data_IF_709110583765
#
_entry.id   IF_709110583765
#
_cell.length_a   1.000
_cell.length_b   1.000
_cell.length_c   1.000
_cell.angle_alpha   90.00
_cell.angle_beta   90.00
_cell.angle_gamma   90.00
#
_symmetry.space_group_name_H-M   'P 1'
#
loop_
_entity.id
_entity.type
_entity.pdbx_description
1 polymer ?
#
# COMPACT_ATOMS: atom_id res chain seq x y z
N UNK A 1 45.87 -6.69 -1.05
CA UNK A 1 46.44 -5.93 -0.17
C UNK A 1 45.01 -5.10 -0.30
N UNK A 2 44.27 -4.90 0.70
CA UNK A 2 43.03 -4.24 0.43
C UNK A 2 43.38 -2.65 0.81
N UNK A 3 42.54 -1.77 -0.09
CA UNK A 3 41.93 -0.54 0.39
C UNK A 3 40.88 0.05 0.41
N UNK A 4 39.31 -0.59 0.39
CA UNK A 4 38.19 -0.24 -0.09
C UNK A 4 38.11 1.28 0.71
N UNK A 5 37.99 2.10 -0.27
CA UNK A 5 37.53 3.55 0.49
C UNK A 5 36.68 4.11 0.82
N UNK A 6 36.47 4.47 2.28
CA UNK A 6 35.24 5.16 3.09
C UNK A 6 34.59 6.32 2.15
N UNK A 7 33.41 6.77 2.12
CA UNK A 7 32.91 7.71 2.32
C UNK A 7 31.71 7.93 2.01
N UNK A 8 30.61 8.39 2.97
CA UNK A 8 29.54 8.86 2.40
C UNK A 8 28.34 8.70 3.68
N UNK A 9 28.93 9.58 5.02
CA UNK A 9 28.08 10.20 5.99
C UNK A 9 27.20 10.94 6.09
N UNK A 10 25.77 10.80 5.84
CA UNK A 10 25.04 11.56 6.17
C UNK A 10 24.55 11.07 7.70
N UNK A 11 24.86 12.10 8.23
CA UNK A 11 24.49 12.53 9.98
C UNK A 11 22.80 13.04 9.45
N UNK A 12 21.98 12.03 9.51
CA UNK A 12 20.45 12.70 9.96
C UNK A 12 20.51 12.61 11.44
N UNK A 13 20.71 13.56 11.90
CA UNK A 13 20.13 14.43 13.38
C UNK A 13 18.51 14.24 13.49
N UNK A 14 18.34 12.64 13.74
CA UNK A 14 17.21 12.70 14.24
C UNK A 14 16.97 13.09 15.66
N UNK A 15 16.53 14.81 15.65
CA UNK A 15 15.93 14.70 17.64
C UNK A 15 14.52 13.58 17.95
N UNK A 16 15.31 12.61 18.57
CA UNK A 16 14.18 11.73 18.88
C UNK A 16 13.41 12.51 20.18
N UNK A 17 12.31 13.17 19.92
CA UNK A 17 11.32 13.43 21.11
C UNK A 17 11.20 11.88 21.62
N UNK A 18 11.59 11.27 23.01
CA UNK A 18 11.48 10.34 23.32
C UNK A 18 9.73 10.21 23.89
N UNK A 19 8.95 9.89 23.54
CA UNK A 19 7.27 9.85 23.91
C UNK A 19 7.16 8.38 24.71
N UNK A 20 7.54 7.69 25.69
CA UNK A 20 7.40 6.72 26.51
C UNK A 20 5.78 6.05 25.61
N UNK A 21 5.74 4.98 24.94
CA UNK A 21 5.07 4.22 25.11
C UNK A 21 5.53 2.84 24.43
N UNK A 22 4.88 1.95 26.09
CA UNK A 22 4.92 0.63 25.61
C UNK A 22 3.77 0.09 25.03
N UNK A 23 4.12 0.02 23.97
CA UNK A 23 3.11 -0.82 22.95
C UNK A 23 3.00 -1.88 22.86
N UNK A 24 2.42 -2.64 23.64
CA UNK A 24 2.45 -4.07 23.35
C UNK A 24 2.18 -4.66 22.04
N UNK A 25 3.31 -5.63 22.07
CA UNK A 25 3.59 -5.89 19.98
C UNK A 25 2.04 -6.96 20.21
N UNK A 26 0.93 -6.54 19.38
CA UNK A 26 0.17 -7.41 18.99
C UNK A 26 0.76 -7.05 17.42
N UNK A 27 1.38 -8.77 17.11
CA UNK A 27 1.04 -9.15 15.81
C UNK A 27 0.55 -9.41 14.78
N UNK A 28 -0.60 -7.82 14.32
CA UNK A 28 -1.41 -7.20 13.62
C UNK A 28 -0.64 -7.90 12.47
N UNK A 29 -1.41 -8.63 11.35
CA UNK A 29 -1.07 -9.56 10.51
C UNK A 29 -0.23 -8.40 9.19
N UNK A 30 1.04 -8.29 9.75
CA UNK A 30 2.14 -7.84 8.33
C UNK A 30 2.15 -8.27 6.92
N UNK A 31 1.02 -7.64 5.67
CA UNK A 31 0.70 -8.41 4.73
C UNK A 31 2.01 -9.06 4.13
N UNK A 32 1.89 -10.17 3.35
CA UNK A 32 3.26 -11.03 2.87
C UNK A 32 3.81 -9.55 2.20
N UNK A 33 3.56 -8.74 2.00
CA UNK A 33 4.71 -8.19 1.14
C UNK A 33 5.71 -7.08 1.51
N UNK A 34 4.88 -6.92 3.28
CA UNK A 34 5.37 -5.94 3.64
C UNK A 34 6.95 -6.17 4.66
N UNK A 35 6.53 -7.57 5.13
CA UNK A 35 7.87 -8.44 5.93
C UNK A 35 9.50 -8.44 4.18
N UNK A 36 8.56 -9.05 3.02
CA UNK A 36 9.52 -9.19 2.25
C UNK A 36 10.15 -7.97 1.80
N UNK A 37 9.54 -6.74 1.86
CA UNK A 37 10.32 -5.33 1.16
C UNK A 37 11.15 -4.98 2.21
N UNK A 38 10.82 -4.98 4.07
CA UNK A 38 11.37 -4.92 4.68
C UNK A 38 12.58 -5.37 4.92
N UNK A 39 12.90 -6.47 4.53
CA UNK A 39 13.96 -7.68 4.08
C UNK A 39 14.98 -7.57 3.11
N UNK A 40 14.77 -6.74 1.99
CA UNK A 40 15.28 -6.45 0.34
C UNK A 40 15.70 -5.05 1.37
N UNK A 41 15.10 -4.37 1.99
CA UNK A 41 15.47 -3.36 1.97
C UNK A 41 16.78 -3.00 3.17
N UNK A 42 16.83 -4.27 4.39
CA UNK A 42 17.18 -4.32 5.21
C UNK A 42 18.69 -4.98 4.24
N UNK A 43 18.82 -5.75 3.27
CA UNK A 43 20.27 -6.56 2.72
C UNK A 43 20.25 -5.11 2.01
N UNK A 44 19.91 -4.26 1.03
CA UNK A 44 20.43 -3.49 0.10
C UNK A 44 20.68 -2.16 0.74
N UNK A 45 20.83 -2.20 2.24
CA UNK A 45 20.83 -0.92 3.15
C UNK A 45 21.86 -1.38 4.35
N UNK A 46 22.26 -2.86 4.61
CA UNK A 46 22.94 -2.97 5.50
C UNK A 46 22.18 -2.65 6.27
N UNK A 47 20.88 -3.04 6.94
CA UNK A 47 20.68 -2.68 8.32
C UNK A 47 21.28 -3.44 9.66
N UNK A 48 21.37 -2.56 10.11
CA UNK A 48 21.85 -3.74 11.50
C UNK A 48 20.20 -3.92 12.16
N UNK A 49 19.81 -5.00 12.81
CA UNK A 49 18.45 -5.70 13.76
C UNK A 49 17.80 -4.65 14.65
N UNK A 50 18.52 -3.61 15.35
CA UNK A 50 17.88 -2.56 16.06
C UNK A 50 17.22 -1.29 14.55
N UNK A 51 17.81 -1.14 13.89
CA UNK A 51 16.93 -0.21 12.76
C UNK A 51 16.40 -0.91 11.91
N UNK A 52 16.62 -2.50 11.59
CA UNK A 52 15.18 -3.07 10.96
C UNK A 52 14.30 -2.96 11.88
N UNK A 53 14.52 -3.07 13.35
CA UNK A 53 13.09 -3.03 14.07
C UNK A 53 12.36 -1.84 14.23
N UNK A 54 13.33 -0.32 14.17
CA UNK A 54 12.78 0.65 14.01
C UNK A 54 12.23 0.97 12.44
N UNK A 55 12.57 0.84 11.55
CA UNK A 55 12.05 0.94 10.05
C UNK A 55 10.72 0.09 10.50
N UNK A 56 10.58 -1.35 11.08
CA UNK A 56 9.27 -1.70 10.77
C UNK A 56 8.08 -1.13 11.79
N UNK A 57 8.56 -0.52 12.83
CA UNK A 57 7.73 0.65 13.29
C UNK A 57 7.01 1.54 12.18
N UNK A 58 8.42 2.37 11.92
CA UNK A 58 7.47 3.21 10.97
C UNK A 58 6.73 2.95 9.79
N UNK A 59 7.56 2.04 9.14
CA UNK A 59 6.36 1.11 8.18
C UNK A 59 4.94 0.77 8.78
N UNK A 60 4.74 0.59 9.86
CA UNK A 60 3.28 -0.07 10.78
C UNK A 60 2.46 1.58 10.76
N UNK A 61 3.01 2.19 10.98
CA UNK A 61 2.26 3.44 11.37
C UNK A 61 1.78 4.40 9.79
N UNK A 62 2.86 4.42 8.95
CA UNK A 62 2.55 4.60 7.61
C UNK A 62 1.47 3.94 7.14
N UNK A 63 1.78 2.87 7.47
CA UNK A 63 0.54 2.14 6.89
C UNK A 63 -1.36 2.26 7.08
N UNK A 64 -0.75 2.73 8.27
CA UNK A 64 -2.45 2.86 9.06
C UNK A 64 -2.69 4.19 8.81
N UNK A 65 -1.87 4.94 8.56
CA UNK A 65 -2.03 6.49 8.14
C UNK A 65 -3.11 6.17 6.47
N UNK A 66 -1.90 5.21 5.73
CA UNK A 66 -2.61 5.34 4.26
C UNK A 66 -3.75 5.05 4.64
N UNK A 67 -3.93 3.63 5.05
CA UNK A 67 -5.26 3.16 5.16
C UNK A 67 -6.78 4.16 6.00
N UNK A 68 -6.18 4.80 6.88
CA UNK A 68 -7.17 5.87 6.85
C UNK A 68 -7.24 6.80 6.13
N UNK A 69 -6.49 7.57 5.49
CA UNK A 69 -6.64 8.34 4.45
C UNK A 69 -7.70 8.11 2.94
N UNK A 70 -7.24 6.39 2.84
CA UNK A 70 -7.97 5.53 1.67
C UNK A 70 -9.59 5.76 2.21
N UNK A 71 -10.04 5.66 3.80
CA UNK A 71 -11.09 5.05 3.63
C UNK A 71 -11.63 6.72 4.18
N UNK A 72 -11.36 7.43 4.45
CA UNK A 72 -11.29 9.04 4.27
C UNK A 72 -12.08 9.43 2.93
N UNK A 73 -10.93 9.53 1.98
CA UNK A 73 -11.33 9.44 0.11
C UNK A 73 -12.29 8.74 -0.21
N UNK A 74 -12.94 7.60 0.45
CA UNK A 74 -13.76 7.01 -0.04
C UNK A 74 -15.12 7.23 -0.47
N UNK A 75 -15.56 8.37 0.35
CA UNK A 75 -16.95 9.08 0.57
C UNK A 75 -16.62 9.79 -0.77
N UNK A 76 -15.49 10.94 -0.98
CA UNK A 76 -14.97 11.78 -2.06
C UNK A 76 -15.26 11.27 -3.23
N UNK A 77 -14.58 10.37 -3.45
CA UNK A 77 -14.37 9.71 -5.01
C UNK A 77 -16.10 9.11 -5.41
N UNK A 78 -17.06 8.46 -4.11
CA UNK A 78 -18.35 8.22 -4.63
C UNK A 78 -18.89 9.56 -5.38
N UNK A 79 -18.54 10.36 -4.29
CA UNK A 79 -19.62 11.66 -4.41
C UNK A 79 -19.07 12.19 -5.99
N UNK A 80 -17.68 12.40 -6.30
CA UNK A 80 -17.08 12.92 -7.42
C UNK A 80 -17.50 12.18 -8.70
N UNK A 81 -17.90 10.82 -8.74
CA UNK A 81 -17.94 10.07 -9.62
C UNK A 81 -20.29 10.48 -9.91
N UNK A 82 -20.54 10.43 -8.69
CA UNK A 82 -22.12 10.97 -8.81
C UNK A 82 -21.96 12.21 -9.64
N UNK A 83 -21.53 13.38 -9.06
CA UNK A 83 -21.16 14.43 -9.64
C UNK A 83 -21.23 14.36 -11.72
N UNK A 84 -19.96 13.69 -11.56
CA UNK A 84 -19.77 13.36 -12.78
C UNK A 84 -20.67 13.02 -13.90
N UNK A 85 -21.14 11.77 -13.24
CA UNK A 85 -22.53 10.94 -13.90
C UNK A 85 -23.45 12.00 -14.11
N UNK A 86 -24.46 13.42 -13.24
CA UNK A 86 -25.17 14.38 -13.73
C UNK A 86 -24.78 15.48 -14.51
N UNK A 87 -23.35 15.13 -14.54
CA UNK A 87 -22.74 16.35 -15.32
C UNK A 87 -23.08 16.07 -16.74
N UNK A 88 -22.91 14.62 -17.36
CA UNK A 88 -22.74 13.78 -18.34
C UNK A 88 -24.20 13.80 -19.04
N UNK A 89 -25.11 13.55 -17.83
CA UNK A 89 -26.35 13.68 -18.38
C UNK A 89 -27.62 14.82 -19.16
N UNK A 90 -26.87 15.50 -18.81
CA UNK A 90 -27.08 17.01 -19.60
C UNK A 90 -26.68 16.74 -21.27
N UNK A 91 -25.55 15.98 -21.22
CA UNK A 91 -25.04 16.45 -22.61
C UNK A 91 -24.96 15.04 -23.63
N UNK A 92 -24.66 13.59 -22.63
CA UNK A 92 -25.02 12.52 -23.48
C UNK A 92 -26.07 12.36 -24.00
N UNK A 93 -26.88 11.43 -24.89
CA UNK A 93 -27.92 10.45 -24.89
C UNK A 93 -27.69 9.56 -24.06
N UNK A 94 -29.51 8.76 -24.16
CA UNK A 94 -29.45 7.99 -23.01
C UNK A 94 -28.86 6.41 -23.45
N UNK A 95 -28.79 6.12 -24.55
CA UNK A 95 -27.99 5.36 -25.52
C UNK A 95 -26.67 5.13 -25.27
N UNK A 96 -26.44 6.22 -25.15
CA UNK A 96 -24.75 6.72 -24.88
C UNK A 96 -24.36 6.34 -23.24
N UNK A 97 -24.88 7.00 -22.09
CA UNK A 97 -25.14 6.78 -20.86
C UNK A 97 -25.02 5.56 -20.76
N UNK A 98 -26.33 4.57 -21.40
CA UNK A 98 -25.90 3.33 -20.96
C UNK A 98 -25.30 2.56 -21.47
N UNK A 99 -24.15 3.02 -22.18
CA UNK A 99 -23.29 2.09 -22.82
C UNK A 99 -21.86 2.61 -22.07
N UNK A 100 -21.69 3.97 -21.23
CA UNK A 100 -21.00 4.29 -20.29
C UNK A 100 -21.01 3.88 -18.95
N UNK A 101 -22.13 3.00 -18.65
CA UNK A 101 -22.56 2.17 -17.62
C UNK A 101 -22.31 0.74 -18.00
N UNK A 102 -22.42 0.24 -19.00
CA UNK A 102 -21.87 -0.89 -19.20
C UNK A 102 -20.35 -1.25 -19.42
N UNK A 103 -19.40 0.24 -20.25
CA UNK A 103 -17.94 0.08 -19.64
C UNK A 103 -17.41 -0.03 -18.43
N UNK A 104 -18.00 0.16 -17.88
CA UNK A 104 -17.95 0.59 -16.46
C UNK A 104 -18.07 -0.65 -15.94
N UNK A 105 -18.69 -1.17 -15.58
CA UNK A 105 -19.40 -3.01 -15.27
C UNK A 105 -18.29 -3.69 -15.96
N UNK A 106 -18.12 -4.10 -16.86
CA UNK A 106 -17.01 -4.81 -17.34
C UNK A 106 -15.15 -4.51 -17.06
N UNK A 107 -15.27 -2.88 -16.67
CA UNK A 107 -13.96 -2.83 -16.24
C UNK A 107 -13.99 -3.51 -14.92
N UNK A 108 -14.63 -3.36 -13.96
CA UNK A 108 -14.61 -4.00 -12.45
C UNK A 108 -14.86 -5.66 -12.62
N UNK A 109 -15.64 -6.12 -13.50
CA UNK A 109 -15.72 -7.76 -13.66
C UNK A 109 -13.92 -7.88 -13.79
N UNK A 110 -13.13 -7.48 -15.12
CA UNK A 110 -11.75 -7.46 -15.17
C UNK A 110 -11.29 -7.23 -13.98
N UNK A 111 -11.58 -6.73 -13.18
CA UNK A 111 -10.76 -6.26 -12.12
C UNK A 111 -11.22 -7.29 -10.99
N UNK A 112 -12.43 -7.87 -10.85
CA UNK A 112 -12.44 -9.13 -10.43
C UNK A 112 -12.17 -10.16 -10.57
N UNK A 113 -11.96 -10.73 -11.66
CA UNK A 113 -11.87 -11.72 -12.59
C UNK A 113 -10.22 -11.91 -12.24
N UNK A 114 -9.21 -10.53 -12.07
CA UNK A 114 -7.70 -10.31 -11.85
C UNK A 114 -7.50 -11.15 -10.35
N UNK A 115 -8.29 -10.02 -9.61
CA UNK A 115 -8.29 -10.25 -8.14
C UNK A 115 -8.17 -12.29 -8.01
N UNK A 116 -9.31 -12.60 -8.10
CA UNK A 116 -9.92 -13.91 -7.91
C UNK A 116 -8.41 -14.87 -8.58
N UNK A 117 -8.24 -14.61 -10.06
CA UNK A 117 -6.70 -14.76 -10.22
C UNK A 117 -5.42 -14.86 -9.06
N UNK A 118 -5.14 -13.38 -8.73
CA UNK A 118 -4.25 -13.55 -8.22
C UNK A 118 -4.39 -14.15 -6.80
N UNK A 119 -5.34 -14.48 -6.34
CA UNK A 119 -6.23 -15.21 -5.24
C UNK A 119 -5.76 -16.83 -5.15
N UNK A 120 -6.34 -17.37 -6.39
CA UNK A 120 -5.81 -18.94 -6.87
C UNK A 120 -4.44 -18.73 -6.90
N UNK A 121 -3.50 -17.88 -7.48
CA UNK A 121 -1.97 -18.24 -7.80
C UNK A 121 -1.34 -17.84 -6.30
N UNK A 122 -1.67 -17.07 -5.72
CA UNK A 122 -1.16 -17.02 -4.08
C UNK A 122 -1.74 -18.66 -3.35
N UNK A 123 -3.01 -19.00 -3.09
CA UNK A 123 -3.21 -20.14 -2.48
C UNK A 123 -1.70 -21.18 -2.73
N UNK A 124 -2.22 -21.33 -4.27
CA UNK A 124 -1.65 -22.23 -5.06
C UNK A 124 0.18 -22.17 -4.83
N UNK A 125 0.67 -21.11 -3.93
CA UNK A 125 1.58 -21.12 -3.89
C UNK A 125 2.18 -21.11 -2.33
N UNK A 126 1.37 -21.17 -1.44
CA UNK A 126 0.92 -21.63 -0.41
C UNK A 126 0.93 -23.05 -0.47
N UNK A 127 0.11 -23.76 -0.93
CA UNK A 127 0.23 -25.41 -0.56
C UNK A 127 1.55 -26.25 -1.28
N UNK A 128 2.37 -25.34 -2.27
CA UNK A 128 3.75 -25.46 -2.89
C UNK A 128 5.18 -25.49 -1.47
N UNK A 129 4.89 -24.98 -0.20
CA UNK A 129 5.44 -24.88 0.62
C UNK A 129 5.05 -25.21 1.64
#
# INVERSE_FOLDING_TARGET
>A
MNTKSVIGSIALALTMSAGAFAMHHEDGERGPGDSKRLEKMAQHLDLSDQQKSQVAQIMKAQAEKRKAMMQAHKAQRDAMQADMRSQLSGVLTAEQMQKLDNMREERDERREEKMEKWKEKREKHKERY
#
